data_IF_752508798401
#
_entry.id   IF_752508798401
#
_cell.length_a   1.000
_cell.length_b   1.000
_cell.length_c   1.000
_cell.angle_alpha   90.00
_cell.angle_beta   90.00
_cell.angle_gamma   90.00
#
_symmetry.space_group_name_H-M   'P 1'
#
loop_
_entity.id
_entity.type
_entity.pdbx_description
1 polymer ?
#
# COMPACT_ATOMS: atom_id res chain seq x y z
N UNK A 1 -13.27 6.59 16.04
CA UNK A 1 -11.89 5.74 15.24
C UNK A 1 -11.97 6.42 14.41
N UNK A 2 -10.42 7.13 14.57
CA UNK A 2 -9.69 7.99 13.88
C UNK A 2 -9.37 7.23 12.34
N UNK A 3 -9.54 8.24 11.37
CA UNK A 3 -8.99 8.24 9.83
C UNK A 3 -7.58 7.49 10.00
N UNK A 4 -6.63 7.89 10.87
CA UNK A 4 -5.64 6.50 10.76
C UNK A 4 -5.81 5.33 11.23
N UNK A 5 -6.58 4.92 12.13
CA UNK A 5 -6.55 3.42 12.36
C UNK A 5 -7.03 2.65 11.75
N UNK A 6 -7.92 3.71 10.28
CA UNK A 6 -8.67 3.15 9.18
C UNK A 6 -7.32 2.52 8.35
N UNK A 7 -6.41 3.53 7.90
CA UNK A 7 -4.98 3.43 7.04
C UNK A 7 -4.46 2.34 7.97
N UNK A 8 -3.95 2.13 9.08
CA UNK A 8 -3.06 1.22 9.46
C UNK A 8 -3.39 -0.47 9.31
N UNK A 9 -5.14 -0.44 9.77
CA UNK A 9 -5.57 -1.29 8.80
C UNK A 9 -5.72 -2.39 7.58
N UNK A 10 -6.12 -1.35 6.75
CA UNK A 10 -6.04 -1.21 4.96
C UNK A 10 -4.11 -1.88 5.02
N UNK A 11 -3.14 -0.85 5.72
CA UNK A 11 -2.24 -1.57 5.35
C UNK A 11 -1.77 -2.83 5.45
N UNK A 12 -1.66 -3.16 7.26
CA UNK A 12 -2.14 -4.52 7.73
C UNK A 12 -2.12 -5.95 6.43
N UNK A 13 -3.29 -5.09 5.85
CA UNK A 13 -4.35 -6.47 4.89
C UNK A 13 -4.03 -6.62 3.67
N UNK A 14 -3.09 -4.91 3.30
CA UNK A 14 -2.86 -4.88 1.83
C UNK A 14 -2.01 -6.39 1.18
N UNK A 15 -1.10 -6.74 1.97
CA UNK A 15 -0.02 -8.43 1.16
C UNK A 15 -1.03 -9.23 1.64
N UNK A 16 -2.55 -9.66 1.91
CA UNK A 16 -2.78 -10.31 1.70
C UNK A 16 -3.00 -11.53 0.34
N UNK A 17 -3.24 -10.78 -0.01
CA UNK A 17 -3.35 -11.30 -1.68
C UNK A 17 -3.21 -10.07 -3.15
N UNK A 18 -2.65 -10.35 -4.26
CA UNK A 18 -2.89 -9.59 -4.67
C UNK A 18 -3.58 -8.44 -5.51
N UNK A 19 -4.77 -8.62 -5.48
CA UNK A 19 -6.48 -7.73 -5.09
C UNK A 19 -6.41 -6.87 -4.11
N UNK A 20 -6.18 -7.53 -3.13
CA UNK A 20 -5.64 -6.48 -2.02
C UNK A 20 -5.08 -5.68 -1.94
N UNK A 21 -3.76 -5.89 -2.44
CA UNK A 21 -2.45 -4.92 -3.08
C UNK A 21 -2.75 -4.21 -3.82
N UNK A 22 -3.38 -4.56 -5.15
CA UNK A 22 -3.73 -3.45 -5.80
C UNK A 22 -4.54 -2.85 -5.49
N UNK A 23 -5.66 -2.73 -4.70
CA UNK A 23 -6.81 -1.87 -4.28
C UNK A 23 -5.88 -0.84 -3.14
N UNK A 24 -5.03 -1.77 -2.47
CA UNK A 24 -4.49 -0.17 -1.90
C UNK A 24 -3.40 0.51 -2.44
N UNK A 25 -2.46 0.18 -3.54
CA UNK A 25 -1.89 0.80 -4.11
C UNK A 25 -3.20 2.25 -4.56
N UNK A 26 -4.09 2.05 -5.57
CA UNK A 26 -4.83 2.56 -5.65
C UNK A 26 -5.46 3.58 -5.05
N UNK A 27 -6.10 3.00 -3.80
CA UNK A 27 -6.24 4.13 -2.95
C UNK A 27 -5.84 5.44 -2.18
N UNK A 28 -4.34 4.66 -2.07
CA UNK A 28 -3.05 5.94 -1.89
C UNK A 28 -2.49 6.43 -2.63
N UNK A 29 -2.66 6.45 -3.38
CA UNK A 29 -2.03 7.25 -5.07
C UNK A 29 -2.23 8.92 -5.27
N UNK A 30 -3.11 9.11 -4.21
CA UNK A 30 -3.55 11.01 -4.17
C UNK A 30 -3.47 11.37 -2.31
N UNK A 31 -3.34 10.50 -1.75
CA UNK A 31 -3.33 10.85 -0.46
C UNK A 31 -2.36 11.79 -0.15
N UNK A 32 -1.10 11.78 -0.37
CA UNK A 32 -0.35 13.21 -0.28
C UNK A 32 -0.81 14.81 -0.88
N UNK A 33 -1.96 14.72 -1.44
CA UNK A 33 -2.73 16.01 -1.70
C UNK A 33 -3.41 16.31 -0.56
N UNK A 34 -3.74 15.54 0.51
CA UNK A 34 -4.28 15.83 1.46
C UNK A 34 -3.26 15.84 2.78
N UNK A 35 -2.61 17.94 3.16
CA UNK A 35 -1.77 18.27 3.53
C UNK A 35 -2.24 17.96 5.11
N UNK A 36 -3.55 17.72 5.55
CA UNK A 36 -3.78 17.21 6.91
C UNK A 36 -3.58 15.56 6.95
N UNK A 37 -3.47 15.08 6.16
CA UNK A 37 -3.19 13.61 6.45
C UNK A 37 -1.56 12.79 6.47
N UNK A 38 -0.82 13.60 5.21
CA UNK A 38 0.59 13.25 4.55
C UNK A 38 1.21 15.11 4.94
N UNK A 39 1.86 15.17 5.73
CA UNK A 39 2.69 16.32 5.78
C UNK A 39 4.17 15.96 4.49
N UNK A 40 4.43 14.93 4.27
CA UNK A 40 6.12 14.55 3.42
C UNK A 40 5.31 14.45 2.63
N UNK A 41 4.97 14.96 1.61
CA UNK A 41 4.61 14.50 0.28
C UNK A 41 5.74 13.80 -0.61
N UNK A 42 7.06 14.02 -0.66
CA UNK A 42 8.04 14.07 -1.23
C UNK A 42 8.70 12.17 -0.46
N UNK A 43 8.51 11.83 0.51
CA UNK A 43 8.61 10.91 1.47
C UNK A 43 7.45 10.24 0.80
N UNK A 44 6.48 10.29 0.99
CA UNK A 44 5.04 9.55 0.49
C UNK A 44 5.37 9.05 -0.67
N UNK A 45 5.54 10.31 -2.22
CA UNK A 45 5.53 9.55 -3.55
C UNK A 45 6.20 8.60 -3.69
N UNK A 46 8.03 8.64 -2.58
CA UNK A 46 8.66 7.88 -3.06
C UNK A 46 8.51 6.59 -2.69
N UNK A 47 7.74 6.46 -1.43
CA UNK A 47 6.98 5.18 -1.00
C UNK A 47 6.21 4.50 -2.05
N UNK A 48 5.50 5.08 -2.36
CA UNK A 48 4.53 4.83 -3.03
C UNK A 48 5.02 4.27 -4.48
N UNK A 49 5.91 4.57 -4.85
CA UNK A 49 6.37 4.52 -6.56
C UNK A 49 7.26 3.18 -6.08
N UNK A 50 7.66 2.98 -5.11
CA UNK A 50 7.65 1.49 -4.96
C UNK A 50 6.89 0.49 -4.68
N UNK A 51 5.75 0.78 -4.19
CA UNK A 51 4.49 -0.13 -4.06
C UNK A 51 4.08 -0.32 -5.88
N UNK A 52 3.67 0.91 -6.44
CA UNK A 52 3.95 0.73 -7.60
C UNK A 52 4.59 -0.06 -8.59
N UNK A 53 5.89 -0.35 -8.26
CA UNK A 53 6.47 -1.19 -8.82
C UNK A 53 6.64 -2.42 -8.41
N UNK A 54 5.86 -2.70 -7.29
CA UNK A 54 5.49 -4.58 -6.70
C UNK A 54 4.27 -4.64 -7.68
N UNK A 55 2.96 -3.69 -7.62
CA UNK A 55 2.11 -3.84 -8.35
C UNK A 55 1.83 -3.82 -9.55
N UNK A 56 2.63 -3.57 -10.43
CA UNK A 56 3.09 -3.41 -11.75
C UNK A 56 3.98 -4.80 -12.14
N UNK A 57 4.71 -5.32 -11.50
CA UNK A 57 5.08 -6.80 -11.60
C UNK A 57 4.07 -7.90 -11.30
N UNK A 58 3.67 -7.82 -10.37
CA UNK A 58 2.54 -8.84 -10.13
C UNK A 58 2.14 -9.01 -10.51
N UNK A 59 1.06 -7.90 -11.55
CA UNK A 59 -0.24 -8.13 -12.14
C UNK A 59 0.33 -8.38 -13.71
N UNK A 60 1.50 -7.99 -13.97
CA UNK A 60 2.06 -8.92 -15.37
C UNK A 60 2.17 -10.35 -15.58
N UNK A 61 2.82 -10.18 -13.99
CA UNK A 61 3.21 -11.91 -14.33
C UNK A 61 1.49 -12.54 -13.73
N UNK A 62 0.82 -12.43 -13.16
CA UNK A 62 -0.59 -12.88 -13.02
C UNK A 62 -1.10 -13.11 -14.42
N UNK A 63 -1.30 -12.19 -15.40
CA UNK A 63 -1.80 -11.88 -16.70
C UNK A 63 -0.88 -12.36 -17.51
N UNK A 64 0.57 -12.97 -17.39
CA UNK A 64 1.03 -13.66 -18.00
C UNK A 64 0.82 -15.08 -18.07
N UNK A 65 0.15 -15.64 -16.60
CA UNK A 65 -0.15 -17.11 -16.72
C UNK A 65 -1.25 -17.11 -16.91
N UNK A 66 -2.16 -16.11 -17.55
CA UNK A 66 -3.45 -16.96 -17.83
C UNK A 66 -4.38 -15.95 -16.78
N UNK A 67 -3.98 -15.33 -15.77
CA UNK A 67 -4.87 -15.06 -14.66
C UNK A 67 -5.26 -15.84 -14.05
N UNK A 68 -5.19 -16.69 -13.42
CA UNK A 68 -5.64 -17.92 -12.06
C UNK A 68 -6.57 -17.18 -11.20
N UNK A 69 -7.00 -18.08 -11.16
CA UNK A 69 -8.28 -17.49 -10.48
C UNK A 69 -7.45 -17.33 -8.42
N UNK A 70 -6.71 -18.56 -8.78
CA UNK A 70 -6.08 -18.98 -7.30
C UNK A 70 -4.80 -18.57 -7.58
N UNK A 71 -3.91 -17.34 -6.85
CA UNK A 71 -2.51 -16.85 -7.15
C UNK A 71 -2.34 -17.08 -6.07
N UNK A 72 -2.39 -17.12 -4.76
CA UNK A 72 -2.01 -17.05 -3.50
C UNK A 72 -0.71 -17.61 -3.17
N UNK A 73 0.07 -18.67 -4.13
CA UNK A 73 1.12 -19.36 -3.93
C UNK A 73 2.31 -18.66 -4.54
N UNK A 74 2.06 -17.86 -5.70
CA UNK A 74 2.89 -16.90 -6.40
C UNK A 74 3.12 -15.73 -5.81
N UNK A 75 2.07 -14.79 -5.39
CA UNK A 75 1.84 -13.70 -4.47
C UNK A 75 2.76 -13.88 -3.04
N UNK A 76 2.50 -15.02 -2.14
CA UNK A 76 3.16 -15.66 -0.91
C UNK A 76 4.54 -15.28 -1.13
N UNK A 77 5.09 -16.16 -2.01
CA UNK A 77 6.32 -16.59 -2.47
C UNK A 77 7.13 -14.96 -2.78
N UNK A 78 6.97 -14.80 -3.43
CA UNK A 78 7.25 -13.70 -4.63
C UNK A 78 7.42 -12.42 -3.98
N UNK A 79 5.84 -11.93 -3.18
CA UNK A 79 6.22 -10.36 -3.26
C UNK A 79 5.85 -9.93 -1.75
N UNK A 80 4.85 -11.25 -1.01
CA UNK A 80 4.18 -10.86 0.30
C UNK A 80 5.31 -10.21 1.42
N UNK A 81 6.48 -10.48 1.28
CA UNK A 81 6.81 -9.98 2.40
C UNK A 81 7.37 -8.60 1.79
N UNK A 82 7.74 -8.49 0.61
CA UNK A 82 7.96 -6.88 0.40
C UNK A 82 6.82 -5.49 0.48
N UNK A 83 5.56 -5.99 -0.40
CA UNK A 83 4.53 -5.65 -0.23
C UNK A 83 4.37 -5.14 1.46
N UNK A 84 4.74 -6.07 2.16
CA UNK A 84 4.10 -5.83 3.77
C UNK A 84 4.93 -4.94 4.32
N UNK A 85 6.20 -4.88 4.39
CA UNK A 85 7.30 -3.85 4.21
C UNK A 85 6.85 -2.43 3.77
N UNK A 86 6.67 -1.96 2.60
CA UNK A 86 6.34 -1.09 1.77
C UNK A 86 4.80 -0.52 2.51
N UNK A 87 4.27 -1.27 2.53
CA UNK A 87 2.80 -1.45 3.36
C UNK A 87 2.90 -0.11 4.45
N UNK A 88 3.68 -1.10 5.65
CA UNK A 88 3.89 -0.41 6.96
C UNK A 88 4.60 0.75 7.06
N UNK A 89 6.02 1.07 5.66
CA UNK A 89 6.23 2.14 6.02
C UNK A 89 5.48 3.43 5.16
N UNK A 90 5.01 3.17 4.33
CA UNK A 90 3.53 3.63 3.76
C UNK A 90 2.84 4.78 4.71
N UNK A 91 1.89 3.63 5.34
CA UNK A 91 1.15 3.50 6.64
C UNK A 91 1.32 5.00 7.97
N UNK A 92 3.06 4.56 7.99
CA UNK A 92 4.10 5.47 9.33
C UNK A 92 4.14 6.80 8.97
N UNK A 93 3.73 7.00 7.49
CA UNK A 93 3.54 9.06 6.88
C UNK A 93 2.54 9.51 7.21
N UNK A 94 1.54 8.58 8.04
CA UNK A 94 0.05 9.34 7.93
C UNK A 94 0.30 9.71 9.62
N UNK A 95 -0.32 11.26 9.49
CA UNK A 95 -0.27 11.98 10.88
C UNK A 95 -1.12 11.48 11.46
N UNK A 96 -0.97 11.95 12.86
CA UNK A 96 -2.48 11.27 13.88
C UNK A 96 -2.83 12.65 14.00
N UNK A 97 -4.14 12.23 14.09
CA UNK A 97 -5.11 13.24 14.05
C UNK A 97 -4.84 14.48 15.61
N UNK A 98 -4.48 14.16 16.54
CA UNK A 98 -4.24 15.00 17.26
C UNK A 98 -2.39 15.85 17.84
N UNK A 99 -2.11 15.71 16.42
CA UNK A 99 -0.83 16.87 16.45
C UNK A 99 -0.89 17.98 15.59
N UNK A 100 -2.00 18.41 15.73
CA UNK A 100 -2.20 20.01 15.55
C UNK A 100 -2.42 21.03 16.69
N UNK A 101 -2.38 20.54 17.56
CA UNK A 101 -2.08 21.37 18.82
C UNK A 101 -0.39 21.64 18.99
N UNK A 102 0.08 22.18 18.36
CA UNK A 102 1.14 23.05 18.64
C UNK A 102 1.17 24.65 18.07
#
# INVERSE_FOLDING_TARGET
>A
MGVKNDWLRLGERASEDLFAWAAFVAQTEFLWQDKGLVEDADAWQRVWFELEIINGLALAQWDEQGRPEDWSCCWNEAYRQEARALAAELVALICDADSSAC
#
